data_IF_482818994946
#
_entry.id   IF_482818994946
#
_cell.length_a   1.000
_cell.length_b   1.000
_cell.length_c   1.000
_cell.angle_alpha   90.00
_cell.angle_beta   90.00
_cell.angle_gamma   90.00
#
_symmetry.space_group_name_H-M   'P 1'
#
loop_
_entity.id
_entity.type
_entity.pdbx_description
1 polymer ?
#
# COMPACT_ATOMS: atom_id res chain seq x y z
N UNK A 1 8.91 34.01 -6.69
CA UNK A 1 8.07 33.15 -5.90
C UNK A 1 6.80 33.30 -6.57
N UNK A 2 6.27 32.17 -7.16
CA UNK A 2 5.26 31.51 -7.04
C UNK A 2 4.73 31.12 -5.97
N UNK A 3 3.42 31.87 -5.41
CA UNK A 3 3.15 31.04 -4.33
C UNK A 3 1.77 30.01 -4.73
N UNK A 4 2.11 28.98 -3.95
CA UNK A 4 1.19 28.03 -3.83
C UNK A 4 0.07 28.09 -3.06
N UNK A 5 -1.23 27.45 -3.36
CA UNK A 5 -2.37 27.59 -2.08
C UNK A 5 -3.05 25.95 -1.94
N UNK A 6 -1.70 25.27 -1.91
CA UNK A 6 -2.18 23.83 -1.11
C UNK A 6 -0.74 23.15 -0.70
N UNK A 7 -0.98 21.90 0.33
CA UNK A 7 0.21 21.31 0.40
C UNK A 7 -0.26 19.74 0.26
N UNK A 8 0.81 19.12 -0.56
CA UNK A 8 0.76 17.86 -0.98
C UNK A 8 1.50 16.48 -0.07
N UNK A 9 0.53 15.42 0.50
CA UNK A 9 1.59 14.34 0.86
C UNK A 9 0.89 12.61 0.13
N UNK A 10 2.02 12.20 -0.04
CA UNK A 10 1.85 10.87 -0.60
C UNK A 10 2.83 9.47 0.50
N UNK A 11 1.43 9.11 1.23
CA UNK A 11 1.81 7.84 2.30
C UNK A 11 2.08 7.09 1.54
N UNK A 12 3.13 6.56 1.35
CA UNK A 12 3.42 5.26 0.81
C UNK A 12 3.46 3.97 1.25
N UNK A 13 2.22 3.87 2.19
CA UNK A 13 1.77 2.77 3.19
C UNK A 13 -0.01 2.56 2.98
N UNK A 14 -0.30 1.44 2.87
CA UNK A 14 -1.40 0.75 3.06
C UNK A 14 -1.74 0.89 4.57
N UNK A 15 -1.27 1.09 5.25
CA UNK A 15 -2.02 1.49 6.61
C UNK A 15 -2.93 2.59 6.83
N UNK A 16 -3.99 2.31 7.76
CA UNK A 16 -5.06 3.25 7.42
C UNK A 16 -4.51 3.82 9.03
N UNK A 17 -3.92 3.59 9.93
CA UNK A 17 -3.46 4.53 11.07
C UNK A 17 -2.04 5.59 11.10
N UNK A 18 -1.38 4.93 9.93
CA UNK A 18 -0.89 5.87 9.17
C UNK A 18 -1.69 7.01 8.11
N UNK A 19 -2.07 6.86 7.67
CA UNK A 19 -3.20 7.88 6.80
C UNK A 19 -3.75 8.42 7.91
N UNK A 20 -4.73 8.20 9.02
CA UNK A 20 -5.20 9.16 10.31
C UNK A 20 -4.71 9.76 11.23
N UNK A 21 -3.72 9.36 11.38
CA UNK A 21 -2.20 10.25 12.08
C UNK A 21 -1.85 11.56 11.19
N UNK A 22 -1.92 11.51 9.76
CA UNK A 22 -1.74 12.55 8.88
C UNK A 22 -2.84 13.67 8.68
N UNK A 23 -3.73 12.66 9.06
CA UNK A 23 -5.01 13.78 8.84
C UNK A 23 -5.88 14.44 9.67
N UNK A 24 -5.42 13.71 10.90
CA UNK A 24 -5.78 14.49 12.36
C UNK A 24 -4.72 15.52 12.26
N UNK A 25 -3.14 15.36 12.31
CA UNK A 25 -2.53 16.46 12.17
C UNK A 25 -2.71 17.44 11.56
N UNK A 26 -2.94 16.89 10.08
CA UNK A 26 -3.39 18.33 9.44
C UNK A 26 -4.66 18.74 9.42
N UNK A 27 -5.56 18.38 10.53
CA UNK A 27 -7.34 19.43 10.93
C UNK A 27 -6.77 20.05 11.97
N UNK A 28 -5.60 19.32 12.75
CA UNK A 28 -5.08 20.11 13.65
C UNK A 28 -4.45 21.43 13.65
N UNK A 29 -3.16 21.40 11.98
CA UNK A 29 -2.70 22.32 11.82
C UNK A 29 -3.21 23.57 10.67
N UNK A 30 -4.41 23.16 10.19
CA UNK A 30 -4.96 23.78 8.90
C UNK A 30 -6.81 23.23 9.22
N UNK A 31 -7.67 23.67 10.65
CA UNK A 31 -8.99 23.78 10.88
C UNK A 31 -9.89 24.10 9.91
N UNK A 32 -9.50 25.50 9.11
CA UNK A 32 -10.29 25.92 8.11
C UNK A 32 -10.23 25.49 6.98
N UNK A 33 -8.92 24.14 6.49
CA UNK A 33 -8.63 24.01 5.18
C UNK A 33 -9.51 22.64 4.75
N UNK A 34 -9.94 22.74 3.55
CA UNK A 34 -10.69 21.51 2.31
C UNK A 34 -9.35 20.19 3.09
N UNK A 35 -9.36 18.97 3.11
CA UNK A 35 -8.25 18.12 2.95
C UNK A 35 -9.46 16.85 2.21
N UNK A 36 -8.62 16.39 0.89
CA UNK A 36 -8.65 15.60 0.05
C UNK A 36 -8.14 14.49 0.57
N UNK A 37 -8.36 13.44 0.73
CA UNK A 37 -7.90 12.23 0.63
C UNK A 37 -8.37 11.36 -0.54
N UNK A 38 -7.47 10.72 -1.31
CA UNK A 38 -7.53 9.59 -1.77
C UNK A 38 -6.55 8.18 -1.92
N UNK A 39 -7.47 7.07 -2.36
CA UNK A 39 -6.63 5.90 -2.51
C UNK A 39 -5.46 6.35 -3.48
N UNK A 40 -4.11 6.01 -3.57
CA UNK A 40 -3.27 6.08 -4.66
C UNK A 40 -3.43 5.18 -6.11
N UNK A 41 -3.28 5.49 -6.81
CA UNK A 41 -3.41 4.79 -8.21
C UNK A 41 -3.03 2.81 -8.03
N UNK A 42 -1.66 3.00 -7.27
CA UNK A 42 -1.33 1.75 -7.66
C UNK A 42 -2.13 0.76 -6.19
N UNK A 43 -2.88 1.82 -5.73
CA UNK A 43 -3.89 0.63 -4.18
C UNK A 43 -2.64 0.52 -2.95
N UNK A 44 -1.67 0.89 -3.08
CA UNK A 44 -1.19 0.42 -1.70
C UNK A 44 -0.69 1.35 -0.84
N UNK A 45 -1.01 2.82 -1.10
CA UNK A 45 -0.77 4.41 -0.31
C UNK A 45 -2.32 5.01 -0.58
N UNK A 46 -1.74 6.02 -0.01
CA UNK A 46 -2.57 7.50 -0.04
C UNK A 46 -1.96 8.89 -0.28
N UNK A 47 -3.30 9.96 -1.22
CA UNK A 47 -2.14 10.94 -1.29
C UNK A 47 -3.46 11.78 -0.79
N UNK A 48 -2.97 12.70 -0.02
CA UNK A 48 -3.84 13.90 0.78
C UNK A 48 -3.32 15.21 0.29
N UNK A 49 -4.19 15.72 -0.22
CA UNK A 49 -4.21 17.40 -0.84
C UNK A 49 -4.94 18.25 0.30
N UNK A 50 -3.95 18.83 0.91
CA UNK A 50 -4.57 20.37 1.88
C UNK A 50 -4.60 21.24 1.02
N UNK A 51 -6.39 22.23 0.77
CA UNK A 51 -6.03 23.21 0.15
C UNK A 51 -6.22 24.55 1.06
N UNK A 52 -5.14 25.54 1.26
CA UNK A 52 -5.29 26.29 1.75
C UNK A 52 -5.70 27.41 1.17
N UNK A 53 -6.23 28.39 2.25
CA UNK A 53 -7.42 29.47 2.32
C UNK A 53 -6.04 30.96 1.83
N UNK A 54 -4.91 30.42 2.17
CA UNK A 54 -3.77 31.44 1.96
C UNK A 54 -2.97 30.84 0.88
N UNK A 55 -1.75 31.63 0.43
CA UNK A 55 -0.95 30.91 -0.71
C UNK A 55 0.54 31.74 -0.17
N UNK A 56 1.03 30.24 0.05
CA UNK A 56 2.22 29.96 0.66
C UNK A 56 3.47 30.07 -0.08
N UNK A 57 4.41 29.76 0.06
CA UNK A 57 6.05 29.58 -0.80
C UNK A 57 6.12 28.47 -0.65
N UNK A 58 7.34 28.15 -1.41
CA UNK A 58 7.82 26.64 -1.57
C UNK A 58 8.36 25.80 -0.25
N UNK A 59 9.22 27.15 0.34
CA UNK A 59 9.83 26.65 1.80
C UNK A 59 8.90 26.91 2.85
N UNK A 60 8.04 27.30 2.68
CA UNK A 60 6.49 27.27 3.70
C UNK A 60 5.85 25.88 3.58
N UNK A 61 5.72 25.34 2.11
CA UNK A 61 5.19 24.03 2.04
C UNK A 61 6.14 23.08 2.32
N UNK A 62 8.05 23.14 2.27
CA UNK A 62 8.60 21.87 2.60
C UNK A 62 8.48 21.68 3.87
N UNK A 63 8.17 22.48 4.79
CA UNK A 63 8.27 22.55 6.49
C UNK A 63 7.19 21.85 6.71
N UNK A 64 6.12 22.56 6.25
CA UNK A 64 4.57 21.94 6.41
C UNK A 64 4.54 20.63 6.00
N UNK A 65 5.19 19.92 4.80
CA UNK A 65 4.92 18.74 4.38
C UNK A 65 5.70 18.11 5.79
N UNK A 66 7.25 18.23 5.99
CA UNK A 66 7.72 17.60 7.48
C UNK A 66 7.51 17.77 8.35
N UNK A 67 6.14 18.46 8.80
CA UNK A 67 5.61 18.65 9.81
C UNK A 67 4.77 17.51 9.80
N UNK A 68 4.14 17.47 8.62
CA UNK A 68 3.03 16.35 8.20
C UNK A 68 3.87 14.70 8.27
N UNK A 69 5.23 14.55 8.67
CA UNK A 69 5.31 13.12 8.59
C UNK A 69 5.98 12.84 6.76
N UNK A 70 6.19 13.88 5.98
CA UNK A 70 6.23 13.21 4.40
C UNK A 70 7.26 12.75 4.91
N UNK A 71 7.66 11.90 3.56
CA UNK A 71 9.60 11.11 3.21
C UNK A 71 10.23 11.98 3.12
N UNK A 72 11.47 11.72 4.04
CA UNK A 72 12.56 12.50 4.05
C UNK A 72 13.48 12.83 3.08
N UNK A 73 13.51 11.95 2.34
CA UNK A 73 14.22 11.59 1.08
C UNK A 73 12.96 12.20 0.05
N UNK A 74 11.89 12.02 -0.15
CA UNK A 74 11.25 12.90 -1.47
C UNK A 74 10.76 14.57 -0.94
N UNK A 75 11.30 15.08 0.14
CA UNK A 75 11.72 16.46 0.71
C UNK A 75 13.03 16.70 0.08
N UNK A 76 14.10 15.95 0.33
CA UNK A 76 15.29 16.16 -0.34
C UNK A 76 15.51 16.50 -1.12
N UNK A 77 15.28 15.55 -2.15
CA UNK A 77 14.63 15.55 -3.98
C UNK A 77 13.73 16.82 -4.58
N UNK A 78 13.12 17.17 -3.89
CA UNK A 78 12.14 18.26 -3.93
C UNK A 78 12.99 19.95 -3.46
N UNK A 79 13.78 19.74 -2.47
CA UNK A 79 14.20 21.28 -1.72
C UNK A 79 15.25 21.05 -3.23
N UNK A 80 16.26 19.74 -3.60
CA UNK A 80 16.84 20.00 -4.55
C UNK A 80 16.74 20.54 -6.16
N UNK A 81 15.50 19.96 -6.16
CA UNK A 81 15.11 20.38 -7.80
C UNK A 81 14.53 21.73 -7.54
N UNK A 82 13.96 22.43 -6.32
CA UNK A 82 13.85 23.94 -6.20
C UNK A 82 15.14 24.50 -6.63
N UNK A 83 16.59 24.37 -5.79
CA UNK A 83 17.58 24.97 -6.13
C UNK A 83 18.16 24.69 -7.17
N UNK A 84 17.79 23.92 -8.00
CA UNK A 84 18.52 23.56 -9.40
C UNK A 84 17.52 24.32 -10.67
N UNK A 85 16.15 24.28 -10.29
CA UNK A 85 15.03 24.60 -11.45
C UNK A 85 14.15 25.61 -11.22
N UNK A 86 14.50 26.27 -9.54
CA UNK A 86 13.39 27.25 -9.29
C UNK A 86 12.08 26.68 -8.67
N UNK A 87 10.83 27.69 -9.33
CA UNK A 87 9.69 27.38 -8.76
C UNK A 87 8.98 26.51 -9.61
N UNK A 88 9.67 25.95 -11.23
CA UNK A 88 8.79 25.53 -11.83
C UNK A 88 7.97 23.63 -11.73
N UNK A 89 9.10 22.83 -10.84
CA UNK A 89 9.15 22.02 -10.85
C UNK A 89 9.63 20.91 -9.50
N UNK A 90 9.56 22.14 -8.50
CA UNK A 90 9.65 21.39 -6.93
C UNK A 90 8.78 19.97 -6.58
N UNK A 91 7.62 20.00 -6.75
CA UNK A 91 6.38 19.36 -6.32
C UNK A 91 6.51 18.30 -6.91
N UNK A 92 6.96 17.01 -6.56
CA UNK A 92 7.06 16.00 -7.00
C UNK A 92 6.01 15.17 -6.63
N UNK A 93 4.79 15.16 -5.90
CA UNK A 93 4.24 14.51 -5.38
C UNK A 93 2.74 14.26 -6.57
N UNK A 94 2.66 15.49 -7.26
CA UNK A 94 1.29 15.51 -7.81
C UNK A 94 1.60 15.94 -9.59
N UNK A 95 3.07 16.56 -9.86
CA UNK A 95 3.62 16.53 -11.21
C UNK A 95 2.81 15.55 -12.48
N UNK A 96 2.81 14.48 -12.24
CA UNK A 96 3.09 13.31 -12.92
C UNK A 96 2.11 12.31 -12.87
N UNK A 97 1.17 12.86 -11.81
CA UNK A 97 -0.14 11.52 -11.44
C UNK A 97 -1.40 11.91 -11.95
N UNK A 98 -1.85 12.48 -13.07
CA UNK A 98 -2.38 13.06 -14.32
C UNK A 98 -3.09 11.39 -14.61
N UNK A 99 -3.58 10.65 -13.72
CA UNK A 99 -4.36 8.92 -14.31
C UNK A 99 -5.54 9.10 -13.61
N UNK A 100 -6.85 9.03 -13.71
CA UNK A 100 -8.25 9.11 -13.69
C UNK A 100 -8.68 7.74 -12.75
N UNK A 101 -7.72 7.36 -11.94
CA UNK A 101 -7.87 6.17 -11.22
C UNK A 101 -7.39 6.07 -10.01
N UNK A 102 -7.20 7.39 -9.29
CA UNK A 102 -7.42 7.21 -7.93
C UNK A 102 -8.96 7.41 -7.17
N UNK A 103 -9.20 6.49 -6.11
CA UNK A 103 -10.32 6.51 -5.82
C UNK A 103 -10.36 7.86 -4.54
N UNK A 104 -11.14 8.50 -4.42
CA UNK A 104 -11.56 9.74 -3.14
C UNK A 104 -12.14 9.05 -1.97
N UNK A 105 -11.43 9.23 -0.64
CA UNK A 105 -11.95 8.36 0.21
C UNK A 105 -12.67 9.52 1.21
N UNK A 106 -13.65 9.70 1.33
CA UNK A 106 -14.84 10.86 2.63
C UNK A 106 -14.15 10.50 4.26
N UNK A 107 -13.06 10.90 4.52
CA UNK A 107 -12.69 10.57 5.93
C UNK A 107 -13.50 11.04 6.81
N UNK A 108 -13.97 12.57 6.24
CA UNK A 108 -15.05 13.16 7.11
C UNK A 108 -15.93 12.29 7.59
N UNK A 109 -16.76 11.94 6.11
CA UNK A 109 -18.19 11.19 6.09
C UNK A 109 -17.75 9.26 7.27
N UNK A 110 -16.24 9.08 7.02
CA UNK A 110 -16.32 7.43 7.67
C UNK A 110 -15.43 8.10 9.32
N UNK A 111 -15.45 9.05 9.58
CA UNK A 111 -14.86 9.55 11.23
C UNK A 111 -15.76 10.19 11.54
N UNK A 112 -17.18 10.53 11.17
CA UNK A 112 -18.25 11.44 11.99
C UNK A 112 -19.09 10.57 13.22
N UNK A 113 -19.08 9.24 13.62
CA UNK A 113 -19.15 8.64 14.79
C UNK A 113 -18.62 8.56 16.08
N UNK A 114 -17.28 9.22 15.57
CA UNK A 114 -15.85 9.15 16.29
C UNK A 114 -15.44 10.76 16.77
N UNK A 115 -15.14 11.05 17.99
CA UNK A 115 -14.94 12.35 18.79
C UNK A 115 -13.39 12.90 18.01
N UNK A 116 -13.52 13.12 16.91
CA UNK A 116 -11.79 13.71 16.44
C UNK A 116 -11.82 15.08 17.15
N UNK A 117 -12.42 15.78 17.67
CA UNK A 117 -12.01 16.79 18.08
C UNK A 117 -11.47 16.94 19.65
N UNK A 118 -11.65 15.89 20.77
CA UNK A 118 -11.44 15.20 21.44
C UNK A 118 -9.78 15.02 20.96
N UNK A 119 -9.57 14.03 20.27
CA UNK A 119 -7.97 13.71 19.80
C UNK A 119 -7.40 14.40 19.21
N UNK A 120 -7.77 15.68 18.36
CA UNK A 120 -7.16 16.81 17.97
C UNK A 120 -6.56 17.76 18.91
N UNK A 121 -7.95 18.22 19.93
CA UNK A 121 -7.18 18.69 21.66
C UNK A 121 -6.03 18.26 22.25
N UNK A 122 -6.23 16.24 22.19
CA UNK A 122 -5.26 16.00 22.95
C UNK A 122 -4.08 15.44 22.64
N UNK A 123 -3.59 15.75 21.32
CA UNK A 123 -2.26 15.40 20.56
C UNK A 123 -1.49 15.49 20.76
N UNK A 124 -0.81 14.59 21.22
CA UNK A 124 0.89 14.59 21.57
C UNK A 124 0.62 14.02 23.28
N UNK A 125 -0.86 13.57 23.94
CA UNK A 125 -0.69 13.24 25.28
C UNK A 125 -0.74 11.51 25.08
N UNK A 126 -0.17 10.94 26.22
CA UNK A 126 -0.81 9.82 26.56
C UNK A 126 -2.00 9.07 25.95
N UNK A 127 -2.14 8.00 25.21
CA UNK A 127 -3.14 7.49 24.98
C UNK A 127 -3.82 7.55 23.63
N UNK A 128 -3.34 8.84 22.99
CA UNK A 128 -4.01 9.26 22.25
C UNK A 128 -3.40 8.23 21.10
N UNK A 129 -2.45 8.09 20.52
CA UNK A 129 -2.03 7.06 19.27
C UNK A 129 -3.24 5.49 19.60
N UNK A 130 -3.57 5.27 20.85
CA UNK A 130 -4.08 4.02 20.75
C UNK A 130 -5.43 4.47 20.37
N UNK A 131 -6.40 5.66 20.56
CA UNK A 131 -7.45 5.73 20.15
C UNK A 131 -6.77 5.81 18.94
N UNK A 132 -6.08 6.21 18.43
CA UNK A 132 -5.85 6.26 16.82
C UNK A 132 -6.48 5.10 16.43
N UNK A 133 -5.26 3.91 16.71
CA UNK A 133 -5.08 2.75 16.52
C UNK A 133 -6.56 1.93 16.06
N UNK A 134 -7.13 2.11 17.51
CA UNK A 134 -8.34 1.28 17.76
C UNK A 134 -10.12 1.70 16.29
N UNK A 135 -9.69 3.42 16.29
CA UNK A 135 -10.41 4.00 14.66
C UNK A 135 -9.97 3.67 13.43
N UNK A 136 -8.69 3.27 13.07
CA UNK A 136 -8.07 2.57 12.01
C UNK A 136 -8.64 1.31 11.97
N UNK A 137 -8.47 0.15 12.61
CA UNK A 137 -8.72 -1.07 12.47
C UNK A 137 -10.15 -0.76 12.23
N UNK A 138 -11.37 -0.03 12.67
CA UNK A 138 -12.56 0.36 11.85
C UNK A 138 -12.90 0.64 10.88
N UNK A 139 -12.20 2.07 10.47
CA UNK A 139 -12.08 2.64 9.04
C UNK A 139 -11.78 1.64 7.93
N UNK A 140 -10.61 0.69 8.31
CA UNK A 140 -10.12 -0.19 7.22
C UNK A 140 -10.78 -1.40 6.75
N UNK A 141 -12.05 -1.72 7.63
CA UNK A 141 -13.33 -2.62 7.19
C UNK A 141 -13.97 -1.82 6.59
N UNK A 142 -14.38 -0.95 6.84
CA UNK A 142 -15.21 0.49 5.88
C UNK A 142 -14.34 0.81 4.52
N UNK A 143 -13.34 0.53 4.28
CA UNK A 143 -12.27 1.01 3.41
C UNK A 143 -12.61 -0.16 2.43
N UNK A 144 -13.15 -1.51 2.59
CA UNK A 144 -12.69 -2.71 1.90
C UNK A 144 -11.92 -2.97 1.77
N UNK A 145 -10.47 -2.86 2.26
CA UNK A 145 -9.16 -3.49 2.30
C UNK A 145 -9.05 -4.76 2.35
N UNK A 146 -9.07 -5.71 1.58
CA UNK A 146 -9.10 -7.22 1.66
C UNK A 146 -7.10 -7.20 1.77
N UNK A 147 -6.97 -7.76 2.53
CA UNK A 147 -5.60 -8.65 3.35
C UNK A 147 -5.60 -9.87 2.36
N UNK A 148 -5.06 -10.28 1.54
CA UNK A 148 -4.96 -11.57 1.02
C UNK A 148 -3.31 -12.39 0.98
N UNK A 149 -3.28 -13.44 1.45
CA UNK A 149 -2.10 -14.46 1.66
C UNK A 149 -1.87 -14.78 0.94
N UNK A 150 -0.63 -14.49 0.11
CA UNK A 150 0.23 -15.39 -0.96
C UNK A 150 0.69 -16.60 -0.77
N UNK A 151 0.67 -17.58 -1.72
CA UNK A 151 1.67 -18.74 -1.33
C UNK A 151 2.45 -18.76 -2.65
N UNK A 152 3.46 -18.66 -2.64
CA UNK A 152 4.47 -18.06 -4.30
C UNK A 152 6.43 -19.26 -4.19
N UNK A 153 5.74 -20.02 -5.44
CA UNK A 153 6.74 -20.55 -5.95
C UNK A 153 7.16 -20.20 -7.27
N UNK A 154 8.79 -19.26 -7.24
CA UNK A 154 9.42 -19.63 -8.13
C UNK A 154 9.97 -20.52 -8.88
N UNK A 155 9.96 -20.58 -10.32
CA UNK A 155 10.48 -22.11 -11.51
C UNK A 155 10.58 -21.47 -12.39
N UNK A 156 11.57 -22.47 -13.25
CA UNK A 156 11.40 -22.46 -14.87
C UNK A 156 11.19 -23.35 -15.24
N UNK A 157 10.97 -23.02 -16.89
CA UNK A 157 10.38 -23.85 -17.68
C UNK A 157 9.44 -23.39 -18.10
N UNK A 158 8.37 -22.74 -19.79
CA UNK A 158 7.26 -23.28 -20.32
C UNK A 158 6.86 -24.84 -19.58
N UNK A 159 7.56 -25.86 -19.80
CA UNK A 159 6.21 -26.68 -19.76
C UNK A 159 6.27 -27.25 -18.46
N UNK A 160 6.89 -26.84 -17.27
CA UNK A 160 6.56 -26.54 -15.72
C UNK A 160 5.21 -25.72 -15.59
N UNK A 161 5.10 -24.86 -16.51
CA UNK A 161 4.20 -24.06 -16.54
C UNK A 161 3.30 -23.90 -16.82
N UNK A 162 2.98 -25.14 -17.81
CA UNK A 162 1.35 -25.44 -18.07
C UNK A 162 1.28 -26.98 -17.19
N UNK A 163 2.39 -27.33 -17.02
CA UNK A 163 1.73 -28.22 -15.77
C UNK A 163 1.05 -27.74 -14.59
N UNK A 164 1.59 -26.53 -13.97
CA UNK A 164 1.26 -26.08 -12.73
C UNK A 164 -0.27 -25.34 -12.70
N UNK A 165 -0.17 -24.53 -14.48
CA UNK A 165 -1.46 -24.50 -14.60
C UNK A 165 -2.77 -25.46 -14.61
N UNK A 166 -2.51 -26.26 -15.24
CA UNK A 166 -3.41 -27.87 -15.46
C UNK A 166 -3.82 -27.92 -13.74
N UNK A 167 -2.86 -28.47 -12.97
CA UNK A 167 -2.79 -28.76 -11.74
C UNK A 167 -3.93 -27.72 -11.12
N UNK A 168 -3.50 -26.55 -10.96
CA UNK A 168 -4.32 -25.51 -10.21
C UNK A 168 -5.83 -25.40 -11.21
N UNK A 169 -5.71 -25.47 -12.55
CA UNK A 169 -7.14 -25.18 -12.61
C UNK A 169 -8.15 -26.73 -12.51
N UNK A 170 -7.30 -28.12 -12.46
CA UNK A 170 -8.38 -28.98 -11.72
C UNK A 170 -8.55 -28.67 -10.39
N UNK A 171 -8.05 -28.02 -9.11
CA UNK A 171 -8.22 -27.69 -8.24
C UNK A 171 -9.33 -26.75 -8.03
N UNK A 172 -8.83 -25.57 -8.77
CA UNK A 172 -9.93 -24.29 -8.77
C UNK A 172 -11.63 -24.98 -9.56
N UNK A 173 -11.62 -25.85 -9.95
CA UNK A 173 -12.67 -26.31 -10.14
C UNK A 173 -13.38 -27.23 -9.31
N UNK A 174 -13.02 -27.87 -8.06
CA UNK A 174 -13.09 -28.36 -7.29
C UNK A 174 -13.03 -27.63 -5.84
N UNK A 175 -12.31 -26.86 -5.84
CA UNK A 175 -12.40 -25.63 -4.69
C UNK A 175 -12.64 -24.13 -4.84
N UNK A 176 -13.16 -23.38 -4.75
CA UNK A 176 -14.13 -22.36 -5.46
C UNK A 176 -13.30 -21.35 -4.94
N UNK A 177 -12.90 -21.44 -3.28
CA UNK A 177 -11.94 -20.48 -2.83
C UNK A 177 -10.12 -21.21 -3.07
N UNK A 178 -9.98 -21.51 -3.87
CA UNK A 178 -8.38 -21.70 -4.59
C UNK A 178 -8.53 -21.03 -5.77
N UNK A 179 -7.94 -19.42 -5.58
CA UNK A 179 -7.30 -19.05 -6.76
C UNK A 179 -6.03 -18.95 -6.65
N UNK A 180 -5.65 -18.71 -7.93
CA UNK A 180 -4.16 -18.69 -8.74
C UNK A 180 -3.95 -18.16 -10.07
N UNK A 181 -2.99 -17.60 -9.79
CA UNK A 181 -2.21 -16.89 -11.42
C UNK A 181 -0.58 -17.00 -10.88
N UNK A 182 -0.23 -17.21 -12.52
CA UNK A 182 1.17 -17.16 -12.57
C UNK A 182 1.29 -16.46 -13.49
N UNK A 183 2.65 -15.52 -13.14
CA UNK A 183 2.99 -14.54 -13.62
C UNK A 183 4.68 -14.22 -14.05
N UNK A 184 4.83 -14.09 -15.26
CA UNK A 184 6.58 -13.83 -15.45
C UNK A 184 7.26 -12.98 -14.06
N UNK A 185 8.02 -13.85 -13.91
CA UNK A 185 9.14 -13.55 -12.61
C UNK A 185 10.24 -12.30 -13.30
N UNK A 186 10.60 -11.35 -12.56
CA UNK A 186 11.57 -10.12 -13.23
C UNK A 186 12.69 -10.51 -12.50
N UNK A 187 13.08 -11.86 -11.66
CA UNK A 187 14.25 -12.00 -10.87
C UNK A 187 15.16 -13.21 -12.62
N UNK A 188 15.98 -12.55 -12.79
CA UNK A 188 16.84 -13.31 -13.96
C UNK A 188 16.88 -14.62 -13.66
N UNK A 189 16.99 -15.45 -13.08
CA UNK A 189 17.37 -16.89 -12.37
C UNK A 189 16.42 -17.52 -12.36
N UNK A 190 14.97 -17.16 -12.63
CA UNK A 190 13.81 -17.79 -12.65
C UNK A 190 12.67 -17.16 -13.95
N UNK A 191 11.97 -18.04 -14.71
CA UNK A 191 11.08 -17.22 -15.83
C UNK A 191 10.15 -17.35 -15.23
N UNK A 192 9.40 -17.58 -14.19
CA UNK A 192 7.32 -17.65 -13.53
C UNK A 192 7.87 -17.64 -12.30
N UNK A 193 6.35 -17.24 -11.85
CA UNK A 193 5.86 -17.48 -10.14
C UNK A 193 4.33 -18.17 -10.41
N UNK A 194 4.62 -18.80 -9.47
CA UNK A 194 3.21 -19.30 -9.14
C UNK A 194 2.22 -18.74 -7.86
N UNK A 195 1.35 -18.12 -7.79
CA UNK A 195 0.95 -17.35 -7.05
C UNK A 195 -0.32 -18.01 -6.30
N UNK A 196 -0.54 -18.51 -5.07
CA UNK A 196 -1.88 -18.99 -4.37
C UNK A 196 -2.79 -18.39 -3.79
N UNK A 197 -3.79 -17.62 -3.62
CA UNK A 197 -4.52 -16.68 -2.78
C UNK A 197 -5.26 -17.78 -1.69
N UNK A 198 -4.87 -16.63 -0.24
CA UNK A 198 -5.94 -17.31 0.77
C UNK A 198 -6.11 -16.17 1.83
N UNK A 199 -7.05 -16.65 1.73
CA UNK A 199 -7.56 -15.47 3.39
C UNK A 199 -7.21 -15.48 4.54
N UNK A 200 -6.19 -16.05 4.79
CA UNK A 200 -4.92 -16.28 6.09
C UNK A 200 -3.54 -16.48 5.79
N UNK A 201 -2.94 -16.10 6.69
CA UNK A 201 -1.37 -16.66 6.84
C UNK A 201 -1.33 -18.28 6.92
N UNK A 202 -1.82 -18.93 7.43
CA UNK A 202 -1.90 -20.09 7.85
C UNK A 202 -2.67 -21.29 6.91
N UNK A 203 -3.52 -20.81 6.24
CA UNK A 203 -3.94 -21.49 5.27
C UNK A 203 -2.96 -21.17 3.89
N UNK A 204 -2.66 -19.98 3.95
CA UNK A 204 -1.42 -19.79 2.89
C UNK A 204 -0.43 -21.25 3.37
N UNK A 205 0.30 -21.15 4.32
CA UNK A 205 0.77 -22.15 4.74
C UNK A 205 0.88 -23.28 4.50
N UNK A 206 -0.51 -23.83 4.73
CA UNK A 206 -0.86 -25.42 4.86
C UNK A 206 -1.41 -25.26 3.12
N UNK A 207 -1.77 -24.28 2.43
CA UNK A 207 -1.64 -24.69 1.00
C UNK A 207 -0.35 -24.70 0.14
N UNK A 208 0.70 -24.39 0.68
CA UNK A 208 1.95 -24.21 0.38
C UNK A 208 2.67 -25.20 0.37
N UNK A 209 2.39 -26.05 1.33
CA UNK A 209 2.76 -27.38 1.81
C UNK A 209 2.41 -28.59 0.99
N UNK A 210 0.71 -28.23 0.95
CA UNK A 210 0.13 -29.58 0.65
C UNK A 210 0.49 -29.86 -0.63
N UNK A 211 0.48 -28.43 -1.60
CA UNK A 211 0.62 -28.67 -3.21
C UNK A 211 2.70 -29.07 -3.39
N UNK A 212 3.06 -28.75 -2.31
CA UNK A 212 4.75 -29.07 -2.26
C UNK A 212 4.78 -30.90 -2.61
N UNK A 213 3.76 -31.16 -1.84
CA UNK A 213 3.63 -32.48 -1.12
C UNK A 213 3.06 -33.38 -2.77
N UNK A 214 1.53 -33.14 -2.93
CA UNK A 214 0.79 -33.54 -3.65
C UNK A 214 1.30 -33.12 -5.27
N UNK A 215 1.12 -32.02 -5.44
CA UNK A 215 1.54 -31.88 -6.82
C UNK A 215 3.16 -31.64 -7.57
N UNK A 216 3.55 -31.72 -6.95
CA UNK A 216 5.57 -31.54 -7.42
C UNK A 216 6.19 -33.03 -7.14
N UNK A 217 6.82 -33.55 -7.87
CA UNK A 217 8.08 -34.24 -7.85
C UNK A 217 9.04 -34.36 -7.42
N UNK A 218 10.41 -34.82 -7.78
CA UNK A 218 11.54 -34.13 -7.59
C UNK A 218 12.41 -33.52 -8.98
N UNK A 219 11.78 -34.04 -10.38
CA UNK A 219 11.76 -33.48 -11.13
C UNK A 219 11.42 -32.03 -11.20
N UNK A 220 10.29 -31.78 -10.98
CA UNK A 220 9.63 -30.47 -10.66
C UNK A 220 10.36 -29.76 -9.70
N UNK A 221 10.77 -30.28 -8.95
CA UNK A 221 11.53 -29.66 -7.72
C UNK A 221 13.10 -29.19 -8.09
N UNK A 222 13.45 -29.74 -8.77
CA UNK A 222 14.83 -29.37 -9.56
C UNK A 222 14.58 -28.26 -10.20
N UNK A 223 13.47 -27.46 -10.65
CA UNK A 223 13.07 -26.42 -11.76
C UNK A 223 12.85 -25.46 -10.68
N UNK A 224 11.97 -25.33 -9.16
CA UNK A 224 11.35 -24.90 -8.28
C UNK A 224 12.75 -24.36 -7.61
N UNK A 225 12.35 -22.61 -7.50
CA UNK A 225 13.49 -22.04 -5.97
C UNK A 225 13.51 -22.98 -4.67
N UNK A 226 14.29 -22.82 -4.13
CA UNK A 226 14.90 -23.21 -2.92
C UNK A 226 15.08 -22.05 -2.08
N UNK A 227 14.60 -21.45 -1.13
CA UNK A 227 14.64 -20.69 0.13
C UNK A 227 15.85 -21.25 1.43
N UNK A 228 15.76 -22.25 1.70
CA UNK A 228 16.61 -22.69 2.41
C UNK A 228 16.49 -24.20 2.58
N UNK A 229 16.71 -24.96 4.04
CA UNK A 229 16.70 -26.24 3.83
C UNK A 229 15.51 -26.58 3.95
N UNK A 230 15.08 -27.51 2.58
CA UNK A 230 13.92 -27.97 2.36
C UNK A 230 12.60 -27.02 2.18
N UNK A 231 12.59 -26.00 1.94
CA UNK A 231 11.41 -24.86 1.47
C UNK A 231 11.38 -24.47 0.11
N UNK A 232 10.56 -24.57 -0.50
CA UNK A 232 10.56 -24.74 -2.08
C UNK A 232 9.49 -23.68 -2.69
N UNK A 233 8.86 -22.85 -1.67
CA UNK A 233 8.04 -21.42 -1.25
C UNK A 233 7.95 -20.80 -0.11
N UNK A 234 7.25 -19.31 -0.48
CA UNK A 234 7.50 -18.59 0.66
C UNK A 234 5.85 -17.81 0.48
N UNK A 235 5.68 -17.13 1.71
CA UNK A 235 4.43 -16.74 2.53
C UNK A 235 4.35 -15.25 2.16
N UNK A 236 3.52 -14.44 1.80
CA UNK A 236 3.80 -13.22 1.44
C UNK A 236 2.28 -12.73 1.82
N UNK A 237 1.85 -11.08 2.28
CA UNK A 237 0.73 -10.77 2.66
C UNK A 237 0.68 -9.87 1.17
N UNK A 238 -0.39 -9.89 0.73
CA UNK A 238 -0.55 -8.37 -0.11
C UNK A 238 -2.14 -7.97 0.22
N UNK A 239 -2.12 -6.61 -0.20
CA UNK A 239 -3.42 -5.85 -0.06
C UNK A 239 -4.05 -5.96 -1.52
N UNK A 240 -4.91 -6.76 -1.65
CA UNK A 240 -5.87 -6.69 -2.59
C UNK A 240 -7.51 -6.10 -1.95
N UNK A 241 -7.82 -4.85 -3.40
CA UNK A 241 -8.67 -3.98 -3.37
C UNK A 241 -9.97 -5.24 -4.15
#
# INVERSE_FOLDING_TARGET
MEKINYIGIDIDSSDVFELLKRYILARKLFPDSEIITRISPSGHGYHMIIRLNKRITPFENFLYRALLDDDPYRLLLAMKKFAIDGERWYDLIFTHKYGNKSQELDLDRLLKNYDIEEIIKNWGEFGTMDKIEKISKGIKKKIGIKEVWMTCFAFKTNALREKLKGICEDISLKDESFKFKIYQNFQPEWDFILVIFSDSKDKAFQRGAWFLKNCLDEEDLGNVKKFGKDKYYWVKKRVEK
#
